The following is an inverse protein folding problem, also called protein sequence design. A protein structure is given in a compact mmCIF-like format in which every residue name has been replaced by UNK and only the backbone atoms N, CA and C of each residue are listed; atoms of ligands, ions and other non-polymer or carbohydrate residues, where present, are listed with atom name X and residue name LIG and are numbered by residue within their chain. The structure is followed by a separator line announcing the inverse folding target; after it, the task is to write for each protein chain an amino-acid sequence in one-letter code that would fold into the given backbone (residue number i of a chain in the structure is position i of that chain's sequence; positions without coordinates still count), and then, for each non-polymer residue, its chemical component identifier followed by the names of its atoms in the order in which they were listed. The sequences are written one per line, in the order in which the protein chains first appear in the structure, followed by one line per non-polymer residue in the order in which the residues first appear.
data_IF_904098527714
#
_entry.id   IF_904098527714
#
_cell.length_a   1.000
_cell.length_b   1.000
_cell.length_c   1.000
_cell.angle_alpha   90.00
_cell.angle_beta   90.00
_cell.angle_gamma   90.00
#
_symmetry.space_group_name_H-M   'P 1'
#
loop_
_entity.id
_entity.type
_entity.pdbx_description
1 polymer ?
#
# COMPACT_ATOMS: atom_id res chain seq x y z
N UNK A 1 71.86 31.43 -7.87
CA UNK A 1 72.88 30.63 -7.21
C UNK A 1 72.47 29.72 -6.63
N UNK A 2 72.55 28.59 -6.59
CA UNK A 2 72.54 27.19 -6.20
C UNK A 2 71.19 26.16 -5.97
N UNK A 3 71.55 25.05 -6.58
CA UNK A 3 69.97 24.36 -6.21
C UNK A 3 70.38 23.61 -5.01
N UNK A 4 68.77 22.71 -4.97
CA UNK A 4 68.43 21.78 -3.87
C UNK A 4 68.11 20.50 -5.03
N UNK A 5 68.83 19.31 -4.40
CA UNK A 5 68.11 17.47 -5.08
C UNK A 5 67.52 17.30 -5.29
N UNK A 6 66.35 16.30 -6.03
CA UNK A 6 66.42 15.03 -5.87
C UNK A 6 65.36 14.13 -5.00
N UNK A 7 63.82 14.18 -5.60
CA UNK A 7 63.24 13.38 -5.80
C UNK A 7 63.20 11.64 -5.11
N UNK A 8 61.94 11.57 -4.87
CA UNK A 8 61.56 10.27 -5.25
C UNK A 8 60.07 10.00 -5.05
N UNK A 9 58.98 9.98 -5.92
CA UNK A 9 58.32 9.51 -6.91
C UNK A 9 57.40 8.33 -6.21
N UNK A 10 55.69 8.33 -6.23
CA UNK A 10 55.03 7.21 -6.74
C UNK A 10 53.79 7.97 -7.16
N UNK A 11 53.74 7.62 -8.71
CA UNK A 11 52.41 8.03 -9.53
C UNK A 11 50.96 8.29 -9.22
N UNK A 12 50.87 9.21 -9.53
CA UNK A 12 49.50 9.55 -10.12
C UNK A 12 49.15 10.14 -11.38
N UNK A 13 48.21 9.18 -11.53
CA UNK A 13 47.71 9.52 -13.53
C UNK A 13 45.70 8.84 -13.23
N UNK A 14 45.14 9.22 -13.47
CA UNK A 14 45.16 10.39 -14.38
C UNK A 14 43.57 10.96 -14.68
N UNK A 15 43.57 12.30 -14.35
CA UNK A 15 41.66 13.24 -14.47
C UNK A 15 41.52 13.00 -15.87
N UNK A 16 40.25 12.55 -16.14
CA UNK A 16 39.59 13.99 -16.77
C UNK A 16 37.94 14.16 -16.81
N UNK A 17 37.90 15.51 -16.39
CA UNK A 17 36.90 16.06 -16.42
C UNK A 17 36.15 16.06 -17.90
N UNK A 18 35.31 16.65 -18.34
CA UNK A 18 33.93 17.58 -17.95
C UNK A 18 32.92 17.56 -18.84
N UNK A 19 31.72 17.95 -18.62
CA UNK A 19 30.59 18.38 -19.28
C UNK A 19 29.11 17.99 -19.66
N UNK A 20 27.96 18.08 -18.47
CA UNK A 20 26.61 18.34 -18.96
C UNK A 20 26.30 18.17 -20.40
N UNK A 21 24.69 18.11 -19.91
CA UNK A 21 23.30 18.37 -20.38
C UNK A 21 23.40 17.51 -21.79
N UNK A 22 21.93 16.52 -21.57
CA UNK A 22 20.65 17.21 -22.32
C UNK A 22 19.57 15.78 -22.03
N UNK A 23 18.11 16.75 -21.88
CA UNK A 23 17.15 16.52 -21.54
C UNK A 23 16.15 15.01 -22.20
N UNK A 24 16.59 13.93 -22.00
CA UNK A 24 15.64 13.12 -22.33
C UNK A 24 13.88 12.61 -22.39
N UNK A 25 13.44 12.54 -23.51
CA UNK A 25 11.67 12.58 -23.43
C UNK A 25 11.24 11.18 -22.40
N UNK A 26 10.15 11.46 -22.70
CA UNK A 26 9.36 10.27 -22.01
C UNK A 26 8.42 10.22 -22.74
N UNK A 27 8.37 10.08 -24.62
CA UNK A 27 7.49 9.83 -24.92
C UNK A 27 8.59 8.47 -25.94
N UNK A 28 8.27 6.76 -25.69
CA UNK A 28 7.82 5.83 -26.03
C UNK A 28 7.86 4.82 -25.13
N UNK A 29 6.22 4.34 -24.70
CA UNK A 29 6.00 3.49 -24.37
C UNK A 29 4.50 2.80 -24.68
N UNK A 30 3.85 3.41 -25.56
CA UNK A 30 2.22 2.98 -25.50
C UNK A 30 2.09 2.75 -27.00
N UNK A 31 2.41 0.99 -27.13
CA UNK A 31 2.00 0.49 -28.22
C UNK A 31 0.73 -0.92 -27.56
N UNK A 32 -0.17 -0.82 -26.83
CA UNK A 32 -0.78 -1.76 -27.07
C UNK A 32 -2.11 -2.06 -28.02
N UNK A 33 -1.30 -3.16 -28.64
CA UNK A 33 -2.18 -4.25 -29.66
C UNK A 33 -1.36 -5.36 -29.96
N UNK A 34 -2.11 -6.54 -29.86
CA UNK A 34 -1.36 -7.81 -30.06
C UNK A 34 -0.18 -8.51 -29.65
N UNK A 35 -0.66 -9.45 -28.68
CA UNK A 35 0.15 -10.58 -28.01
C UNK A 35 -0.89 -11.84 -28.33
N UNK A 36 -0.64 -12.52 -29.40
CA UNK A 36 -1.61 -13.56 -29.46
C UNK A 36 -1.28 -14.24 -28.28
N UNK A 37 -2.48 -15.22 -27.93
CA UNK A 37 -2.87 -16.18 -26.99
C UNK A 37 -2.39 -17.64 -27.57
N UNK A 38 -0.66 -17.52 -26.55
CA UNK A 38 -0.59 -18.73 -26.78
C UNK A 38 -0.50 -19.76 -25.56
N UNK A 39 -1.62 -20.56 -25.31
CA UNK A 39 -1.73 -21.31 -24.39
C UNK A 39 -0.07 -22.22 -24.13
N UNK A 40 0.12 -22.16 -23.13
CA UNK A 40 1.50 -23.10 -22.59
C UNK A 40 0.48 -24.08 -22.34
N UNK A 41 1.36 -25.41 -22.84
CA UNK A 41 0.95 -26.74 -22.95
C UNK A 41 0.63 -27.76 -21.75
N UNK A 42 -0.09 -28.75 -21.64
CA UNK A 42 -0.44 -29.27 -20.49
C UNK A 42 1.07 -29.92 -19.99
N UNK A 43 1.05 -29.76 -18.42
CA UNK A 43 1.87 -30.88 -17.93
C UNK A 43 0.50 -31.33 -16.98
N UNK A 44 0.70 -32.63 -16.50
CA UNK A 44 0.01 -33.44 -15.76
C UNK A 44 -0.78 -33.14 -14.94
N UNK A 45 -1.81 -33.71 -15.18
CA UNK A 45 -3.14 -33.51 -14.00
C UNK A 45 -3.13 -34.16 -13.01
N UNK A 46 -2.25 -34.32 -12.50
CA UNK A 46 -2.15 -35.26 -11.08
C UNK A 46 -3.73 -34.94 -10.48
N UNK A 47 -4.23 -36.49 -10.26
CA UNK A 47 -5.67 -36.87 -9.79
C UNK A 47 -5.71 -35.97 -8.46
N UNK A 48 -6.63 -34.09 -8.38
CA UNK A 48 -6.81 -33.72 -7.35
C UNK A 48 -7.94 -34.20 -7.04
N UNK A 49 -8.01 -34.47 -5.26
CA UNK A 49 -9.04 -34.74 -4.67
C UNK A 49 -10.33 -33.39 -4.83
N UNK A 50 -11.16 -33.92 -4.75
CA UNK A 50 -12.35 -33.08 -5.57
C UNK A 50 -12.76 -31.74 -4.40
N UNK A 51 -11.59 -31.06 -3.49
CA UNK A 51 -12.18 -30.66 -2.14
C UNK A 51 -13.03 -29.60 -2.43
N UNK A 52 -14.25 -29.93 -1.73
CA UNK A 52 -15.37 -28.60 -1.73
C UNK A 52 -15.33 -27.49 -1.16
N UNK A 53 -14.31 -27.46 -0.63
CA UNK A 53 -14.04 -25.89 0.22
C UNK A 53 -13.22 -25.01 -0.54
N UNK A 54 -12.41 -25.64 -1.80
CA UNK A 54 -12.00 -24.40 -2.94
C UNK A 54 -12.51 -23.61 -3.58
N UNK A 55 -11.99 -22.17 -3.46
CA UNK A 55 -12.71 -21.40 -3.98
C UNK A 55 -12.91 -21.97 -5.80
N UNK A 56 -13.69 -20.60 -6.21
CA UNK A 56 -13.59 -20.43 -7.66
C UNK A 56 -12.48 -20.36 -8.31
N UNK A 57 -11.56 -21.51 -9.54
CA UNK A 57 -10.14 -21.13 -9.74
C UNK A 57 -8.83 -21.19 -8.65
N UNK A 58 -9.64 -21.58 -7.41
CA UNK A 58 -8.63 -22.30 -6.72
C UNK A 58 -8.25 -23.54 -6.64
N UNK A 59 -7.13 -23.80 -7.31
CA UNK A 59 -6.34 -24.83 -7.28
C UNK A 59 -5.28 -25.87 -6.40
N UNK A 60 -5.10 -26.84 -6.18
CA UNK A 60 -4.00 -27.56 -5.08
C UNK A 60 -2.47 -27.44 -6.02
N UNK A 61 -1.53 -26.73 -5.34
CA UNK A 61 -0.19 -27.09 -5.81
C UNK A 61 0.59 -27.86 -5.60
N UNK A 62 0.19 -28.16 -3.99
CA UNK A 62 1.26 -29.09 -3.20
C UNK A 62 0.53 -29.74 -2.19
N UNK A 63 0.61 -31.05 -1.75
CA UNK A 63 0.18 -31.04 -0.69
C UNK A 63 1.23 -31.65 0.50
N UNK A 64 0.99 -31.84 2.02
CA UNK A 64 2.00 -32.76 2.48
C UNK A 64 1.00 -32.99 3.60
N UNK A 65 0.97 -34.74 3.72
CA UNK A 65 0.13 -35.20 4.47
C UNK A 65 0.90 -35.90 5.74
N UNK A 66 0.50 -35.84 7.05
CA UNK A 66 1.08 -35.74 8.40
C UNK A 66 1.61 -34.95 8.90
N UNK A 67 1.11 -33.53 8.44
CA UNK A 67 1.86 -32.43 9.14
C UNK A 67 0.86 -32.03 10.31
N UNK A 68 2.07 -32.17 11.15
CA UNK A 68 1.64 -31.47 12.61
C UNK A 68 1.73 -29.96 12.47
N UNK A 69 0.34 -29.06 12.74
CA UNK A 69 0.27 -27.35 13.07
C UNK A 69 0.74 -27.55 14.59
N UNK A 70 2.06 -27.23 15.22
CA UNK A 70 2.66 -26.95 16.41
C UNK A 70 1.72 -26.02 17.05
N UNK A 71 1.21 -25.27 16.49
CA UNK A 71 0.91 -23.96 17.34
C UNK A 71 -0.16 -24.87 18.47
N UNK A 72 -1.02 -26.23 18.12
CA UNK A 72 -2.16 -27.02 18.44
C UNK A 72 -1.72 -28.12 18.86
N UNK A 73 -0.88 -28.58 18.67
CA UNK A 73 -0.06 -30.32 18.35
C UNK A 73 -1.16 -30.81 17.80
N UNK A 74 -1.82 -30.31 16.35
CA UNK A 74 -2.92 -31.09 15.94
C UNK A 74 -2.16 -31.61 14.48
N UNK A 75 -2.14 -33.00 14.22
CA UNK A 75 -1.87 -33.47 12.75
C UNK A 75 -2.82 -33.57 11.62
N UNK A 76 -2.70 -33.07 10.59
CA UNK A 76 -3.23 -32.91 9.39
C UNK A 76 -2.92 -32.72 8.06
N UNK A 77 -3.45 -32.45 6.84
CA UNK A 77 -3.11 -32.29 5.89
C UNK A 77 -2.37 -31.05 5.68
N UNK A 78 -1.59 -30.51 5.43
CA UNK A 78 -1.19 -28.96 4.77
C UNK A 78 -1.49 -28.96 3.35
N UNK A 79 -2.05 -28.01 2.42
CA UNK A 79 -2.42 -27.92 1.12
C UNK A 79 -2.01 -26.27 0.56
N UNK A 80 -1.04 -26.84 0.13
CA UNK A 80 -1.02 -24.73 -1.06
C UNK A 80 -1.44 -25.09 -1.87
N UNK A 81 -2.86 -24.19 -1.95
CA UNK A 81 -3.33 -23.68 -3.33
C UNK A 81 -2.62 -22.34 -4.09
N UNK A 82 -3.06 -21.82 -5.29
CA UNK A 82 -2.72 -20.94 -5.90
C UNK A 82 -3.21 -19.69 -4.92
N UNK A 83 -4.14 -19.56 -4.07
CA UNK A 83 -4.94 -18.45 -3.01
C UNK A 83 -3.74 -18.49 -1.46
N UNK A 84 -4.25 -19.95 -0.80
CA UNK A 84 -3.81 -19.98 0.52
C UNK A 84 -3.26 -20.76 0.49
N UNK A 85 -2.70 -20.76 1.85
CA UNK A 85 -2.23 -21.81 2.63
C UNK A 85 -3.47 -22.83 3.58
N UNK A 86 -3.56 -23.98 3.06
CA UNK A 86 -4.66 -24.61 3.97
C UNK A 86 -4.46 -25.55 5.01
N UNK A 87 -4.82 -25.57 6.35
CA UNK A 87 -4.35 -27.33 7.28
C UNK A 87 -5.96 -27.42 7.42
N UNK A 88 -5.65 -29.07 6.86
CA UNK A 88 -7.23 -29.60 6.48
C UNK A 88 -6.72 -30.59 8.15
N UNK A 89 -7.69 -30.80 9.49
CA UNK A 89 -7.74 -31.66 10.11
C UNK A 89 -7.25 -33.02 10.15
N UNK A 90 -6.73 -34.31 10.34
CA UNK A 90 -6.81 -35.66 9.97
C UNK A 90 -7.71 -35.96 10.77
N UNK A 91 -7.98 -35.63 12.36
CA UNK A 91 -8.98 -36.06 13.15
C UNK A 91 -10.36 -35.94 12.36
N UNK A 92 -10.76 -34.32 12.46
CA UNK A 92 -12.35 -34.08 11.84
C UNK A 92 -12.56 -33.82 10.56
N UNK A 93 -11.48 -33.70 9.89
CA UNK A 93 -11.80 -33.55 8.41
C UNK A 93 -11.92 -31.82 7.76
N UNK A 94 -11.84 -31.24 8.83
CA UNK A 94 -12.23 -29.48 8.79
C UNK A 94 -11.14 -28.46 8.72
N UNK A 95 -11.19 -27.83 8.21
CA UNK A 95 -9.96 -26.38 7.64
C UNK A 95 -10.11 -25.89 9.22
N UNK A 96 -8.37 -25.79 9.87
CA UNK A 96 -7.99 -25.28 11.20
C UNK A 96 -7.79 -23.88 10.43
N UNK A 97 -8.72 -22.94 11.69
CA UNK A 97 -8.51 -21.29 10.86
C UNK A 97 -7.12 -20.92 11.14
N UNK A 98 -6.77 -21.44 12.19
CA UNK A 98 -5.35 -20.99 12.66
C UNK A 98 -4.49 -21.01 12.14
N UNK A 99 -4.00 -22.88 11.39
CA UNK A 99 -3.50 -23.25 10.32
C UNK A 99 -3.50 -22.92 8.78
N UNK A 100 -4.70 -22.22 8.44
CA UNK A 100 -4.86 -21.72 7.04
C UNK A 100 -4.62 -20.28 6.84
N UNK A 101 -3.93 -19.43 5.94
CA UNK A 101 -3.43 -17.68 5.26
C UNK A 101 -3.36 -17.69 4.19
N UNK A 102 -3.88 -16.71 3.78
CA UNK A 102 -3.75 -16.20 2.32
C UNK A 102 -2.50 -15.78 2.09
N UNK A 103 -2.14 -16.30 0.90
CA UNK A 103 -0.60 -16.32 0.28
C UNK A 103 -0.25 -14.50 0.51
N UNK A 104 -1.00 -13.68 -0.07
CA UNK A 104 -0.97 -12.30 0.06
C UNK A 104 -0.71 -11.95 1.64
N UNK A 105 -0.96 -12.26 2.44
CA UNK A 105 -0.81 -12.02 3.79
C UNK A 105 0.53 -12.55 4.16
N UNK A 106 1.01 -13.59 3.78
CA UNK A 106 2.31 -14.09 3.99
C UNK A 106 3.48 -12.97 3.92
N UNK A 107 3.61 -12.57 4.98
CA UNK A 107 5.33 -11.65 4.85
C UNK A 107 6.57 -12.69 4.98
N UNK A 108 6.65 -13.44 5.57
CA UNK A 108 8.22 -14.41 5.55
C UNK A 108 7.91 -15.82 5.74
N UNK A 109 8.12 -16.58 5.56
CA UNK A 109 8.39 -17.99 6.04
C UNK A 109 10.05 -18.77 5.57
N UNK A 110 10.40 -19.76 6.53
CA UNK A 110 11.52 -20.03 6.80
C UNK A 110 11.29 -21.33 7.40
N UNK A 111 12.39 -22.18 6.82
CA UNK A 111 12.91 -23.80 7.43
C UNK A 111 13.32 -23.68 8.56
N UNK A 112 13.15 -24.16 10.00
CA UNK A 112 13.75 -24.52 10.84
C UNK A 112 13.97 -25.86 11.21
N UNK A 113 14.94 -26.33 11.92
CA UNK A 113 15.44 -27.87 12.36
C UNK A 113 15.55 -27.20 13.68
N UNK A 114 15.07 -28.10 14.67
CA UNK A 114 14.84 -28.27 16.25
C UNK A 114 15.71 -29.51 16.38
N UNK A 115 16.96 -29.53 17.07
CA UNK A 115 17.35 -30.76 17.68
C UNK A 115 16.88 -30.88 19.58
N UNK A 116 15.92 -31.75 19.38
CA UNK A 116 15.73 -32.10 20.92
C UNK A 116 17.00 -32.94 21.63
N UNK A 117 17.45 -32.02 22.43
CA UNK A 117 17.82 -32.69 23.39
C UNK A 117 17.55 -33.90 24.37
N UNK A 118 18.61 -34.92 24.45
CA UNK A 118 18.18 -36.13 25.07
C UNK A 118 17.51 -35.76 26.71
N UNK A 119 16.59 -36.26 27.27
CA UNK A 119 16.90 -36.21 28.27
C UNK A 119 17.58 -37.04 29.31
N UNK A 120 18.17 -36.98 30.67
CA UNK A 120 19.27 -37.61 30.76
C UNK A 120 18.95 -38.97 31.02
N UNK A 121 17.88 -39.53 30.54
CA UNK A 121 17.71 -41.41 30.87
C UNK A 121 16.60 -42.11 29.89
N UNK A 122 16.75 -41.40 28.74
CA UNK A 122 16.20 -42.05 27.41
C UNK A 122 17.39 -42.16 26.63
N UNK A 123 17.57 -43.56 26.03
CA UNK A 123 18.74 -43.69 25.10
C UNK A 123 18.22 -43.84 23.41
N UNK A 124 17.13 -43.31 23.67
CA UNK A 124 16.12 -43.24 22.10
C UNK A 124 16.33 -41.91 21.71
N UNK A 125 17.00 -41.69 20.12
CA UNK A 125 17.55 -40.50 19.58
C UNK A 125 16.51 -39.87 18.93
N UNK A 126 15.65 -39.11 19.73
CA UNK A 126 14.39 -38.03 19.02
C UNK A 126 14.69 -37.48 17.92
N UNK A 127 14.15 -38.08 16.74
CA UNK A 127 14.97 -37.76 15.35
C UNK A 127 14.75 -36.00 15.45
N UNK A 128 15.44 -35.04 15.13
CA UNK A 128 15.40 -33.79 14.68
C UNK A 128 14.03 -33.31 14.02
N UNK A 129 13.35 -32.40 15.00
CA UNK A 129 12.18 -31.72 14.10
C UNK A 129 12.52 -30.95 12.88
N UNK A 130 11.30 -31.20 11.94
CA UNK A 130 11.88 -30.10 10.75
C UNK A 130 10.55 -29.46 10.51
N UNK A 131 11.08 -27.94 11.16
CA UNK A 131 9.96 -27.34 11.27
C UNK A 131 9.63 -26.21 9.41
N UNK A 132 8.47 -25.80 9.53
CA UNK A 132 8.28 -24.21 8.32
C UNK A 132 7.66 -23.43 9.42
N UNK A 133 8.10 -22.47 9.54
CA UNK A 133 7.46 -21.39 10.37
C UNK A 133 7.01 -20.20 8.89
N UNK A 134 5.70 -19.88 9.44
CA UNK A 134 5.21 -19.18 8.67
C UNK A 134 4.69 -17.74 9.24
N UNK A 135 5.23 -16.82 9.00
CA UNK A 135 4.99 -15.14 9.34
C UNK A 135 4.21 -14.36 8.77
N UNK A 136 2.84 -14.16 9.47
CA UNK A 136 1.81 -13.59 8.84
C UNK A 136 2.12 -11.81 8.67
N UNK A 137 1.06 -11.24 7.68
CA UNK A 137 0.78 -9.37 8.34
C UNK A 137 -0.15 -9.32 9.14
N UNK A 138 -1.10 -10.53 9.45
CA UNK A 138 -2.39 -10.67 9.80
C UNK A 138 -1.51 -10.97 11.56
N UNK A 139 -0.54 -10.77 11.68
CA UNK A 139 0.12 -10.40 13.35
C UNK A 139 0.16 -12.47 13.47
N UNK A 140 -0.21 -13.16 12.87
CA UNK A 140 0.16 -14.37 13.24
C UNK A 140 1.20 -15.16 12.96
N UNK A 141 2.06 -15.69 13.90
CA UNK A 141 3.24 -17.09 13.27
C UNK A 141 2.50 -18.14 13.37
N UNK A 142 2.63 -19.43 12.63
CA UNK A 142 2.33 -20.64 12.09
C UNK A 142 3.17 -21.55 11.74
N UNK A 143 3.36 -22.51 12.63
CA UNK A 143 4.47 -23.63 12.82
C UNK A 143 3.84 -24.92 12.30
N UNK A 144 4.68 -25.50 10.98
CA UNK A 144 4.14 -26.74 10.83
C UNK A 144 5.76 -27.42 11.00
N UNK A 145 5.16 -28.95 11.66
CA UNK A 145 6.04 -29.84 11.72
C UNK A 145 5.98 -30.46 10.72
N UNK A 146 7.15 -30.86 9.91
CA UNK A 146 7.35 -32.42 9.12
C UNK A 146 7.99 -33.79 9.21
N UNK A 147 7.65 -34.74 9.42
CA UNK A 147 8.01 -35.63 9.05
C UNK A 147 9.24 -36.00 8.99
N UNK A 148 10.08 -36.19 9.44
CA UNK A 148 11.76 -36.41 8.96
C UNK A 148 11.83 -37.47 7.67
N UNK A 149 12.95 -37.34 6.81
CA UNK A 149 13.29 -38.00 5.59
C UNK A 149 12.45 -37.86 4.24
N UNK A 150 11.26 -37.10 4.11
CA UNK A 150 10.61 -36.95 3.25
C UNK A 150 10.72 -35.69 2.80
N UNK A 151 10.50 -35.24 1.59
CA UNK A 151 10.57 -34.05 0.60
C UNK A 151 9.34 -33.42 0.87
N UNK A 152 8.48 -33.45 1.40
CA UNK A 152 7.38 -33.33 1.76
C UNK A 152 7.52 -31.32 2.54
N UNK A 153 8.08 -30.85 2.74
CA UNK A 153 8.68 -29.77 3.81
C UNK A 153 9.98 -28.49 2.76
N UNK A 154 10.08 -29.56 1.64
CA UNK A 154 10.65 -28.90 0.38
C UNK A 154 9.58 -28.24 -0.46
N UNK A 155 9.03 -29.53 -0.94
CA UNK A 155 8.06 -29.30 -1.77
C UNK A 155 6.89 -27.94 -1.53
N UNK A 156 6.37 -28.57 -0.09
CA UNK A 156 5.59 -27.06 0.53
C UNK A 156 6.57 -25.71 0.42
N UNK A 157 7.54 -25.71 0.85
CA UNK A 157 8.48 -24.85 0.52
C UNK A 157 9.33 -23.60 -0.51
N UNK A 158 9.32 -24.96 -1.56
CA UNK A 158 9.21 -23.99 -2.92
C UNK A 158 7.96 -23.74 -3.78
N UNK A 159 6.86 -24.39 -3.54
CA UNK A 159 5.57 -24.25 -3.85
C UNK A 159 5.24 -22.62 -3.34
N UNK A 160 5.78 -22.38 -1.55
CA UNK A 160 5.33 -21.37 -1.91
C UNK A 160 6.14 -19.71 -1.89
N UNK A 161 7.36 -20.26 -2.21
CA UNK A 161 8.56 -19.22 -3.12
C UNK A 161 7.72 -19.23 -4.30
N UNK A 162 7.41 -20.01 -5.14
CA UNK A 162 6.46 -19.63 -6.56
C UNK A 162 5.64 -18.90 -6.31
N UNK A 163 4.71 -19.12 -5.33
CA UNK A 163 3.15 -18.45 -5.39
C UNK A 163 2.90 -16.91 -3.85
N UNK A 164 4.48 -16.90 -3.77
CA UNK A 164 3.89 -15.65 -3.22
C UNK A 164 4.25 -14.43 -3.41
N UNK A 165 5.49 -14.66 -4.78
CA UNK A 165 5.99 -13.96 -5.41
C UNK A 165 5.71 -13.59 -7.09
N UNK A 166 4.65 -13.90 -7.16
CA UNK A 166 3.75 -13.45 -8.61
C UNK A 166 5.00 -12.63 -9.57
N UNK A 167 5.21 -13.73 -10.92
CA UNK A 167 6.12 -12.57 -11.52
C UNK A 167 5.15 -11.58 -12.38
N UNK A 168 3.71 -11.81 -12.63
CA UNK A 168 3.05 -11.08 -13.20
C UNK A 168 2.25 -10.37 -12.62
N UNK A 169 1.32 -9.16 -12.91
CA UNK A 169 0.45 -9.01 -12.26
C UNK A 169 -1.03 -9.86 -12.26
N UNK A 170 -1.31 -10.14 -13.27
CA UNK A 170 -1.93 -11.53 -13.74
C UNK A 170 -2.06 -12.75 -13.58
N UNK A 171 -0.52 -13.09 -12.79
CA UNK A 171 -0.56 -14.44 -11.96
C UNK A 171 -1.30 -13.90 -10.58
N UNK A 172 -1.72 -12.80 -10.20
CA UNK A 172 -2.92 -12.43 -8.58
C UNK A 172 -3.79 -13.73 -8.77
N UNK A 173 -4.02 -14.06 -8.10
CA UNK A 173 -5.51 -15.16 -7.46
C UNK A 173 -6.56 -13.95 -7.98
N UNK A 174 -6.59 -12.65 -7.58
CA UNK A 174 -7.47 -11.57 -7.89
C UNK A 174 -8.23 -11.63 -9.67
N UNK A 175 -7.16 -12.44 -10.31
CA UNK A 175 -7.72 -12.44 -11.84
C UNK A 175 -7.26 -13.78 -12.47
N UNK A 176 -7.33 -14.68 -11.44
CA UNK A 176 -7.69 -16.17 -11.71
C UNK A 176 -9.44 -16.33 -11.06
N UNK A 177 -9.87 -15.89 -9.99
CA UNK A 177 -11.01 -16.11 -9.46
C UNK A 177 -11.94 -15.20 -10.49
N UNK A 178 -13.19 -16.11 -11.05
CA UNK A 178 -14.25 -15.48 -12.12
C UNK A 178 -14.59 -14.35 -11.26
N UNK A 179 -15.45 -13.98 -12.22
CA UNK A 179 -15.81 -12.68 -12.17
C UNK A 179 -16.39 -12.54 -10.78
N UNK A 180 -16.24 -11.20 -10.04
CA UNK A 180 -17.08 -11.07 -8.60
C UNK A 180 -18.96 -11.11 -8.85
N UNK A 181 -18.81 -12.30 -8.46
CA UNK A 181 -20.66 -12.32 -7.55
C UNK A 181 -21.02 -11.39 -7.37
N UNK A 182 -20.44 -10.10 -6.46
CA UNK A 182 -20.72 -9.19 -5.94
C UNK A 182 -21.24 -8.16 -6.70
N UNK A 183 -22.40 -8.02 -6.65
CA UNK A 183 -22.78 -6.69 -7.94
C UNK A 183 -22.77 -4.64 -7.04
N UNK A 184 -21.80 -4.50 -7.28
CA UNK A 184 -21.26 -2.88 -6.97
C UNK A 184 -21.54 -2.60 -7.50
N UNK A 185 -22.27 -1.04 -7.65
CA UNK A 185 -22.10 0.02 -8.68
C UNK A 185 -20.49 0.55 -9.71
N UNK A 186 -20.48 1.03 -10.52
CA UNK A 186 -19.04 1.02 -10.47
C UNK A 186 -18.31 2.26 -10.00
N UNK A 187 -17.27 2.33 -9.54
CA UNK A 187 -16.83 3.04 -8.80
C UNK A 187 -16.32 4.60 -9.10
N UNK A 188 -16.28 4.80 -10.31
CA UNK A 188 -16.84 6.12 -10.52
C UNK A 188 -18.28 7.02 -10.77
N UNK A 189 -19.08 5.93 -10.63
CA UNK A 189 -20.55 6.45 -10.65
C UNK A 189 -20.76 6.68 -8.95
N UNK A 190 -19.97 5.87 -8.23
CA UNK A 190 -20.36 5.89 -6.65
C UNK A 190 -19.33 7.53 -6.74
N UNK A 191 -18.64 7.98 -6.62
CA UNK A 191 -17.92 8.80 -7.07
C UNK A 191 -18.58 9.89 -7.21
N UNK A 192 -19.17 9.97 -8.46
CA UNK A 192 -19.94 11.17 -8.58
C UNK A 192 -21.33 11.48 -8.02
N UNK A 193 -22.07 10.22 -7.50
CA UNK A 193 -22.73 10.39 -6.21
C UNK A 193 -22.51 11.11 -5.85
N UNK A 194 -21.54 10.92 -5.06
CA UNK A 194 -21.06 11.20 -3.43
C UNK A 194 -20.63 12.84 -4.03
N UNK A 195 -20.04 13.20 -5.02
CA UNK A 195 -20.20 14.52 -4.96
C UNK A 195 -21.14 15.29 -5.77
N UNK A 196 -22.05 14.86 -6.18
CA UNK A 196 -23.65 15.20 -6.48
C UNK A 196 -24.19 15.55 -4.75
N UNK A 197 -23.69 14.85 -3.85
CA UNK A 197 -24.48 14.81 -2.58
C UNK A 197 -23.82 15.53 -1.56
N UNK A 198 -22.74 15.87 -2.15
CA UNK A 198 -21.86 17.07 -1.43
C UNK A 198 -21.99 18.47 -1.97
N UNK A 199 -22.73 18.53 -3.11
CA UNK A 199 -22.91 19.75 -3.95
C UNK A 199 -24.43 20.05 -3.78
N UNK A 200 -25.33 19.13 -2.48
CA UNK A 200 -26.89 19.45 -2.37
C UNK A 200 -27.54 19.05 -3.71
N UNK A 201 -27.30 18.03 -4.74
CA UNK A 201 -27.76 18.02 -5.74
C UNK A 201 -27.90 16.16 -5.72
N UNK A 202 -28.44 15.80 -4.36
CA UNK A 202 -28.55 14.48 -3.97
C UNK A 202 -29.65 14.03 -4.86
N UNK A 203 -30.58 14.03 -5.29
CA UNK A 203 -31.20 13.89 -6.19
C UNK A 203 -30.90 13.71 -8.04
N UNK A 204 -29.81 14.15 -8.51
CA UNK A 204 -28.98 13.92 -9.54
C UNK A 204 -28.46 12.37 -8.77
N UNK A 205 -29.06 11.15 -10.15
CA UNK A 205 -28.38 10.02 -9.99
C UNK A 205 -26.80 10.40 -11.41
N UNK A 206 -26.02 9.83 -11.13
CA UNK A 206 -24.72 9.66 -11.96
C UNK A 206 -25.42 8.11 -13.24
N UNK A 207 -24.58 8.12 -14.13
CA UNK A 207 -24.60 7.38 -14.61
C UNK A 207 -23.19 6.87 -15.80
N UNK A 208 -23.12 5.64 -16.30
CA UNK A 208 -21.70 5.42 -16.94
C UNK A 208 -22.16 6.27 -18.21
N UNK A 209 -23.07 6.75 -18.83
CA UNK A 209 -22.92 7.36 -20.13
C UNK A 209 -22.87 8.84 -19.91
N UNK A 210 -23.08 9.33 -18.82
CA UNK A 210 -22.90 10.43 -18.25
C UNK A 210 -21.48 10.53 -18.40
N UNK A 211 -20.31 9.56 -17.75
CA UNK A 211 -19.22 9.64 -17.42
C UNK A 211 -18.67 9.89 -18.76
N UNK A 212 -19.22 9.08 -19.59
CA UNK A 212 -19.07 8.93 -21.29
C UNK A 212 -18.95 10.27 -22.38
N UNK A 213 -20.03 10.69 -21.88
CA UNK A 213 -20.04 12.12 -22.47
C UNK A 213 -19.44 13.21 -21.68
N UNK A 214 -19.02 12.93 -20.74
CA UNK A 214 -18.20 14.00 -19.50
C UNK A 214 -19.51 15.16 -19.03
N UNK A 215 -20.20 14.74 -19.15
CA UNK A 215 -21.69 15.65 -18.84
C UNK A 215 -22.03 15.95 -17.25
N UNK A 216 -20.99 16.05 -16.74
CA UNK A 216 -20.75 15.44 -14.88
C UNK A 216 -20.22 16.90 -14.23
N UNK A 217 -20.26 17.88 -14.74
CA UNK A 217 -19.41 19.41 -14.39
C UNK A 217 -20.85 19.87 -13.51
N UNK A 218 -21.34 19.64 -12.38
CA UNK A 218 -22.04 20.21 -11.79
C UNK A 218 -21.65 20.98 -10.86
N UNK A 219 -22.23 22.41 -10.51
CA UNK A 219 -22.01 23.53 -9.36
C UNK A 219 -23.40 23.74 -8.27
N UNK A 220 -22.51 24.50 -7.74
CA UNK A 220 -23.77 24.91 -6.82
C UNK A 220 -23.60 26.43 -6.57
N UNK A 221 -23.38 26.88 -5.41
CA UNK A 221 -22.93 28.62 -5.40
C UNK A 221 -21.42 29.06 -5.11
N UNK A 222 -20.91 28.19 -4.64
CA UNK A 222 -19.04 27.84 -3.97
C UNK A 222 -18.17 26.93 -4.76
N UNK A 223 -18.89 25.50 -4.52
CA UNK A 223 -18.04 24.62 -5.28
C UNK A 223 -18.56 24.31 -6.51
N UNK A 224 -17.74 23.60 -7.70
CA UNK A 224 -18.14 22.93 -9.01
C UNK A 224 -17.16 21.62 -9.13
N UNK A 225 -17.78 20.63 -9.52
CA UNK A 225 -17.12 19.37 -10.27
C UNK A 225 -16.29 20.06 -11.18
N UNK A 226 -14.60 19.53 -11.40
CA UNK A 226 -13.90 19.77 -12.57
C UNK A 226 -13.98 18.16 -12.97
N UNK A 227 -13.74 18.49 -14.22
CA UNK A 227 -13.43 17.50 -15.11
C UNK A 227 -12.11 17.30 -15.69
N UNK A 228 -10.70 18.37 -15.34
CA UNK A 228 -9.76 18.53 -15.34
C UNK A 228 -8.72 17.38 -15.44
N UNK A 229 -9.39 16.21 -14.44
CA UNK A 229 -8.46 15.19 -14.16
C UNK A 229 -9.25 13.71 -14.74
N UNK A 230 -9.70 14.35 -15.73
CA UNK A 230 -11.35 12.91 -16.30
C UNK A 230 -9.79 11.85 -16.82
N UNK A 231 -8.92 12.40 -17.34
CA UNK A 231 -8.07 11.24 -17.97
C UNK A 231 -6.63 10.80 -17.35
N UNK A 232 -6.47 11.08 -15.75
CA UNK A 232 -5.77 11.17 -14.88
C UNK A 232 -4.54 11.97 -15.41
N UNK A 233 -4.02 12.53 -16.44
CA UNK A 233 -2.85 13.18 -16.62
C UNK A 233 -2.59 14.60 -16.02
N UNK A 234 -2.93 15.44 -14.96
CA UNK A 234 -3.07 16.46 -14.25
C UNK A 234 -2.17 15.85 -12.86
N UNK A 235 -2.97 14.56 -12.53
CA UNK A 235 -2.36 13.82 -11.29
C UNK A 235 -3.10 12.64 -11.16
N UNK A 236 -1.94 11.30 -11.88
CA UNK A 236 -2.16 10.05 -11.63
C UNK A 236 -3.04 9.47 -10.73
N UNK A 237 -2.77 10.01 -9.72
CA UNK A 237 -3.02 9.47 -7.78
C UNK A 237 -4.22 9.91 -7.32
N UNK A 238 -5.18 11.10 -7.95
CA UNK A 238 -6.61 11.58 -7.73
C UNK A 238 -7.41 11.33 -8.94
N UNK A 239 -8.94 11.48 -7.87
CA UNK A 239 -10.06 10.95 -8.72
C UNK A 239 -9.68 11.31 -9.79
N UNK A 240 -10.84 11.12 -10.90
CA UNK A 240 -10.99 11.52 -12.28
C UNK A 240 -12.09 12.73 -12.39
N UNK A 241 -12.95 12.76 -11.06
CA UNK A 241 -13.61 14.35 -10.49
C UNK A 241 -13.31 14.60 -9.86
N UNK A 242 -12.97 16.14 -9.80
CA UNK A 242 -12.41 16.86 -8.52
C UNK A 242 -13.64 18.10 -7.78
N UNK A 243 -13.79 18.49 -6.71
CA UNK A 243 -14.72 19.13 -6.26
C UNK A 243 -13.84 20.48 -5.84
N UNK A 244 -13.85 21.51 -6.62
CA UNK A 244 -13.05 22.91 -6.21
C UNK A 244 -13.86 23.86 -5.94
N UNK A 245 -13.22 24.90 -5.84
CA UNK A 245 -14.09 26.75 -5.74
C UNK A 245 -14.42 26.74 -7.18
N UNK A 246 -15.57 26.95 -7.33
CA UNK A 246 -16.48 27.41 -8.64
C UNK A 246 -15.73 29.00 -9.36
N UNK A 247 -15.25 29.41 -8.07
CA UNK A 247 -14.38 30.54 -8.89
C UNK A 247 -12.78 30.91 -9.40
N UNK A 248 -12.26 29.06 -9.58
CA UNK A 248 -11.23 29.24 -9.74
C UNK A 248 -11.59 28.23 -11.03
N UNK A 249 -10.92 28.51 -12.49
CA UNK A 249 -11.27 27.73 -13.58
C UNK A 249 -10.11 26.42 -13.72
N UNK A 250 -10.25 25.62 -14.95
CA UNK A 250 -9.56 24.40 -14.74
C UNK A 250 -8.15 24.44 -15.36
N UNK A 251 -8.18 25.79 -15.98
CA UNK A 251 -6.39 26.47 -16.35
C UNK A 251 -5.45 26.61 -14.68
N UNK A 252 -6.52 27.27 -14.00
CA UNK A 252 -5.89 27.57 -12.57
C UNK A 252 -5.50 26.50 -11.96
N UNK A 253 -6.26 25.64 -12.28
CA UNK A 253 -5.81 24.12 -11.15
C UNK A 253 -4.65 23.45 -11.94
N UNK A 254 -4.72 23.42 -13.13
CA UNK A 254 -3.85 22.97 -13.82
C UNK A 254 -2.01 23.66 -13.58
N UNK A 255 -1.68 24.83 -13.48
CA UNK A 255 -0.86 26.00 -13.04
C UNK A 255 -0.52 25.43 -11.51
N UNK A 256 -1.79 25.24 -10.30
CA UNK A 256 -1.48 25.29 -8.88
C UNK A 256 -1.22 23.78 -8.89
N UNK A 257 -1.30 22.66 -9.52
CA UNK A 257 -0.89 21.53 -9.14
C UNK A 257 0.36 21.08 -9.61
N UNK A 258 1.42 21.85 -10.66
CA UNK A 258 2.25 21.83 -10.79
C UNK A 258 3.24 22.87 -9.39
N UNK A 259 2.74 23.26 -8.29
CA UNK A 259 3.60 23.32 -7.19
C UNK A 259 2.89 22.80 -5.96
N UNK A 260 2.52 21.60 -6.14
CA UNK A 260 1.98 20.55 -5.05
C UNK A 260 2.48 19.38 -5.45
N UNK A 261 3.53 18.80 -4.65
CA UNK A 261 3.87 17.28 -4.91
C UNK A 261 2.90 16.26 -5.61
N UNK A 262 3.16 16.06 -6.83
CA UNK A 262 2.96 14.67 -7.36
C UNK A 262 1.21 15.61 -8.34
N UNK A 263 1.58 16.91 -8.06
CA UNK A 263 -0.10 17.04 -8.76
C UNK A 263 -1.21 17.45 -7.64
N UNK A 264 -1.13 16.91 -6.44
CA UNK A 264 -1.93 16.65 -5.71
C UNK A 264 -2.33 17.80 -4.82
N UNK A 265 -3.29 18.70 -5.77
CA UNK A 265 -3.76 20.19 -5.26
C UNK A 265 -4.71 20.35 -3.98
N UNK A 266 -5.01 20.66 -3.42
CA UNK A 266 -6.37 20.92 -2.69
C UNK A 266 -7.36 21.13 -3.20
N UNK A 267 -8.18 19.87 -3.07
CA UNK A 267 -9.36 19.21 -3.63
C UNK A 267 -10.72 18.94 -2.34
N UNK A 268 -11.50 19.20 -2.72
CA UNK A 268 -13.02 19.03 -1.08
C UNK A 268 -12.97 17.67 -1.32
N UNK A 269 -12.78 17.19 0.12
CA UNK A 269 -13.08 16.13 0.36
C UNK A 269 -14.91 15.54 1.14
N UNK A 270 -14.96 17.06 1.94
CA UNK A 270 -16.58 16.78 2.28
C UNK A 270 -17.01 18.31 3.05
N UNK A 271 -17.97 18.25 3.23
CA UNK A 271 -18.63 20.10 2.90
C UNK A 271 -19.65 20.00 3.96
N UNK A 272 -19.91 20.52 4.99
CA UNK A 272 -20.62 20.71 6.00
C UNK A 272 -22.29 21.68 5.23
N UNK A 273 -23.33 20.94 5.35
CA UNK A 273 -24.72 20.65 4.88
C UNK A 273 -25.04 22.48 5.18
N UNK A 274 -25.00 23.03 6.68
CA UNK A 274 -25.69 24.22 7.03
C UNK A 274 -24.44 24.96 6.77
N UNK A 275 -23.34 25.20 7.41
CA UNK A 275 -22.46 26.71 7.34
C UNK A 275 -21.22 26.33 5.92
N UNK A 276 -21.45 25.64 5.30
CA UNK A 276 -20.66 24.97 4.11
C UNK A 276 -18.87 25.58 4.48
N UNK A 277 -18.57 25.06 5.44
CA UNK A 277 -17.16 24.57 5.85
C UNK A 277 -17.07 23.53 4.99
N UNK A 278 -15.52 23.41 4.29
CA UNK A 278 -15.04 22.16 3.77
C UNK A 278 -13.84 21.97 4.65
N UNK A 279 -13.69 20.54 4.25
CA UNK A 279 -12.25 19.48 4.55
C UNK A 279 -11.93 19.51 3.39
N UNK A 280 -10.76 20.26 3.07
CA UNK A 280 -10.24 19.85 1.59
C UNK A 280 -8.87 18.91 1.91
N UNK A 281 -8.23 18.17 0.97
CA UNK A 281 -6.63 17.59 1.55
C UNK A 281 -5.96 17.77 0.01
N UNK A 282 -5.04 17.79 0.22
CA UNK A 282 -3.77 18.19 -0.44
C UNK A 282 -2.48 17.30 -0.29
N UNK A 283 -1.12 17.34 -1.38
CA UNK A 283 -0.22 17.08 -0.81
C UNK A 283 0.58 18.35 -0.15
N UNK A 284 1.86 18.41 0.28
CA UNK A 284 2.92 19.21 0.60
C UNK A 284 3.31 20.66 -0.77
N UNK A 285 3.09 21.82 -0.64
CA UNK A 285 3.23 22.77 -1.77
C UNK A 285 5.00 22.37 -1.81
N UNK A 286 5.34 22.75 -3.12
CA UNK A 286 7.09 22.49 -3.34
C UNK A 286 7.59 24.46 -3.41
N UNK A 287 7.83 24.70 -1.94
CA UNK A 287 8.38 26.01 -1.58
C UNK A 287 9.80 26.11 -2.28
N UNK A 288 10.37 24.98 -2.47
CA UNK A 288 11.57 25.07 -2.91
C UNK A 288 12.91 25.08 -1.84
N UNK A 289 14.12 24.49 -1.56
CA UNK A 289 15.19 24.73 -1.04
C UNK A 289 15.42 26.03 -0.03
N UNK A 290 14.99 27.23 -0.35
CA UNK A 290 15.38 28.39 0.01
C UNK A 290 13.82 29.01 0.74
N UNK A 291 12.77 28.14 0.60
CA UNK A 291 11.34 28.51 0.96
C UNK A 291 10.80 29.81 0.10
N UNK A 292 11.46 29.97 -0.96
CA UNK A 292 11.30 31.57 -1.83
C UNK A 292 10.34 31.06 -2.90
N UNK A 293 9.49 29.80 -3.43
CA UNK A 293 9.09 29.75 -4.27
C UNK A 293 7.90 29.74 -3.74
N UNK A 294 7.06 30.68 -4.83
CA UNK A 294 5.67 30.84 -4.38
C UNK A 294 4.63 30.32 -5.93
N UNK A 295 3.47 30.25 -5.84
CA UNK A 295 2.41 30.02 -6.67
C UNK A 295 0.83 31.11 -6.55
N UNK A 296 0.87 31.84 -7.07
CA UNK A 296 -0.60 33.01 -6.86
C UNK A 296 -1.47 32.15 -7.41
N UNK A 297 -1.68 30.90 -8.41
CA UNK A 297 -2.79 29.50 -8.39
C UNK A 297 -3.17 29.07 -7.28
N UNK A 298 -1.57 28.07 -6.77
CA UNK A 298 -1.76 27.98 -5.26
C UNK A 298 -2.73 28.91 -4.14
N UNK A 299 -2.06 29.99 -3.94
CA UNK A 299 -2.79 30.60 -3.14
C UNK A 299 -4.21 31.14 -3.21
N UNK A 300 -4.45 31.66 -4.42
CA UNK A 300 -6.03 31.42 -5.02
C UNK A 300 -6.47 30.92 -4.62
N UNK A 301 -6.03 29.54 -4.90
CA UNK A 301 -7.12 28.14 -4.93
C UNK A 301 -6.89 27.74 -3.54
N UNK A 302 -6.26 28.10 -2.68
CA UNK A 302 -5.88 27.90 -1.37
C UNK A 302 -7.24 28.82 -0.51
N UNK A 303 -6.77 30.27 -0.78
CA UNK A 303 -7.92 31.32 -0.11
C UNK A 303 -9.75 31.25 -0.62
N UNK A 304 -9.46 30.84 -1.82
CA UNK A 304 -11.18 30.22 -2.25
C UNK A 304 -11.72 29.63 -1.30
N UNK A 305 -11.11 28.35 -0.73
CA UNK A 305 -11.62 27.45 0.21
C UNK A 305 -12.64 28.26 1.32
N UNK A 306 -12.09 29.31 1.97
CA UNK A 306 -12.70 30.11 2.68
C UNK A 306 -13.77 30.65 2.36
N UNK A 307 -14.30 30.78 0.90
CA UNK A 307 -15.38 31.13 0.35
C UNK A 307 -16.57 30.83 1.79
N UNK A 308 -17.46 32.43 1.48
CA UNK A 308 -18.68 32.31 2.06
C UNK A 308 -19.68 32.37 0.85
N UNK A 309 -21.05 31.70 1.05
CA UNK A 309 -22.25 32.22 0.57
C UNK A 309 -22.86 33.63 1.00
N UNK A 310 -23.57 34.03 -0.49
CA UNK A 310 -23.54 35.47 -0.20
C UNK A 310 -24.98 35.13 0.63
N UNK A 311 -24.81 36.18 1.79
CA UNK A 311 -26.18 36.70 3.27
C UNK A 311 -25.58 35.98 4.52
N UNK A 312 -24.12 35.54 4.51
CA UNK A 312 -23.90 35.05 5.76
C UNK A 312 -23.17 36.18 6.14
N UNK A 313 -23.37 36.47 7.67
CA UNK A 313 -23.01 37.94 8.45
C UNK A 313 -21.67 37.39 8.58
N UNK A 314 -20.71 38.76 8.21
CA UNK A 314 -19.24 38.97 7.93
C UNK A 314 -18.20 38.87 8.87
N UNK A 315 -18.74 37.26 9.50
CA UNK A 315 -17.61 37.49 10.17
C UNK A 315 -16.25 36.37 8.86
N UNK A 316 -14.58 36.92 9.21
CA UNK A 316 -13.64 36.46 8.73
C UNK A 316 -13.27 35.16 9.19
N UNK A 317 -14.09 34.37 8.47
CA UNK A 317 -13.54 32.66 8.47
C UNK A 317 -12.03 32.62 8.35
N UNK A 318 -11.49 31.82 9.08
CA UNK A 318 -9.99 30.99 9.46
C UNK A 318 -9.68 30.05 8.75
N UNK A 319 -8.81 29.90 7.42
CA UNK A 319 -8.46 28.41 7.15
C UNK A 319 -7.38 27.90 8.28
N UNK A 320 -8.13 26.83 8.57
CA UNK A 320 -6.74 25.70 9.08
C UNK A 320 -6.24 24.46 8.18
N UNK A 321 -4.57 25.07 8.10
CA UNK A 321 -3.91 24.01 7.19
C UNK A 321 -3.58 23.09 8.03
N UNK A 322 -3.83 21.77 8.17
CA UNK A 322 -3.59 20.79 9.26
C UNK A 322 -2.54 20.00 8.39
N UNK A 323 -0.89 20.26 8.85
CA UNK A 323 0.32 19.50 8.03
C UNK A 323 0.39 18.18 9.54
N UNK A 324 -0.22 17.10 8.77
CA UNK A 324 -0.20 15.83 9.75
C UNK A 324 0.98 15.21 10.33
N UNK A 325 1.89 16.36 9.96
CA UNK A 325 3.99 15.63 10.17
C UNK A 325 4.35 16.25 11.43
N UNK A 326 5.09 16.23 12.04
CA UNK A 326 5.99 16.80 13.09
C UNK A 326 6.29 18.01 12.36
N UNK A 327 6.45 19.33 13.08
CA UNK A 327 7.08 20.22 12.36
C UNK A 327 8.72 19.95 12.24
N UNK A 328 9.27 19.21 12.81
CA UNK A 328 10.61 19.07 12.14
C UNK A 328 11.09 18.53 10.87
N UNK A 329 10.10 17.27 11.13
CA UNK A 329 10.13 16.40 9.78
C UNK A 329 9.56 17.33 8.43
N UNK A 330 8.37 18.45 8.54
CA UNK A 330 7.89 19.54 7.66
C UNK A 330 8.94 20.54 7.13
N UNK A 331 9.96 21.16 8.19
CA UNK A 331 11.03 21.39 8.06
C UNK A 331 12.32 20.72 7.35
N UNK A 332 12.56 19.27 7.51
CA UNK A 332 13.51 18.43 6.51
C UNK A 332 13.04 18.09 5.55
N UNK A 333 11.71 18.28 4.89
CA UNK A 333 11.28 18.27 3.79
C UNK A 333 11.37 19.73 3.37
N UNK A 334 11.81 20.87 3.39
CA UNK A 334 12.46 21.83 2.82
C UNK A 334 13.43 21.24 2.18
N UNK A 335 14.18 21.10 2.83
CA UNK A 335 15.66 20.35 2.19
C UNK A 335 15.65 19.43 1.02
N UNK A 336 14.33 18.25 0.93
CA UNK A 336 14.03 18.14 -0.45
C UNK A 336 13.14 19.10 -1.12
N UNK A 337 12.85 20.54 -1.64
CA UNK A 337 11.96 21.17 -2.17
C UNK A 337 10.76 20.94 -2.25
N UNK A 338 10.38 20.37 -0.73
CA UNK A 338 8.35 20.84 -0.45
C UNK A 338 8.60 21.51 0.60
N UNK A 339 7.80 21.29 1.51
CA UNK A 339 7.56 22.24 2.56
C UNK A 339 6.61 22.56 3.33
N UNK A 340 5.78 23.82 3.81
CA UNK A 340 4.85 23.62 4.33
C UNK A 340 4.47 25.25 3.89
N UNK A 341 2.58 25.81 4.09
CA UNK A 341 2.56 26.84 3.89
C UNK A 341 2.93 27.94 4.54
N UNK A 342 3.11 29.34 4.47
CA UNK A 342 3.47 30.29 5.14
C UNK A 342 2.40 31.53 5.20
N UNK A 343 2.29 31.51 6.80
CA UNK A 343 0.86 32.64 7.28
C UNK A 343 1.61 34.03 6.08
N UNK A 344 2.37 33.99 5.69
CA UNK A 344 2.99 35.56 5.12
C UNK A 344 2.53 35.53 3.38
N UNK A 345 2.27 34.46 3.00
CA UNK A 345 1.36 34.14 1.49
C UNK A 345 0.05 33.72 1.51
N UNK A 346 0.12 32.97 2.61
CA UNK A 346 -1.34 32.31 2.80
C UNK A 346 -2.49 33.05 3.72
N UNK A 347 -2.75 34.32 3.12
CA UNK A 347 -3.67 35.17 4.29
C UNK A 347 -4.92 34.12 4.48
N UNK A 348 -5.08 34.83 5.84
CA UNK A 348 -6.33 34.63 6.77
C UNK A 348 -6.31 32.25 7.28
N UNK A 349 -5.02 31.86 6.75
CA UNK A 349 -4.99 31.22 7.21
C UNK A 349 -3.81 30.64 7.88
N UNK A 350 -4.08 29.62 9.30
CA UNK A 350 -3.02 29.34 10.42
C UNK A 350 -2.43 27.63 9.63
N UNK A 351 -1.09 27.47 10.02
CA UNK A 351 -0.16 26.03 9.71
C UNK A 351 -0.84 25.02 11.17
N UNK A 352 -1.09 24.31 11.30
CA UNK A 352 -0.97 23.71 12.66
C UNK A 352 -0.24 22.30 12.54
N UNK A 353 0.65 21.55 13.32
CA UNK A 353 0.86 20.59 13.08
C UNK A 353 0.79 19.69 14.21
N UNK A 354 -0.04 18.07 13.54
CA UNK A 354 -0.14 17.38 14.35
C UNK A 354 0.69 15.90 14.97
N UNK A 355 1.82 16.34 14.71
CA UNK A 355 3.14 15.40 15.09
C UNK A 355 2.84 13.99 14.86
N UNK A 356 2.23 13.53 13.94
CA UNK A 356 2.03 12.50 13.00
C UNK A 356 3.23 11.71 12.35
N UNK A 357 3.91 10.81 13.30
CA UNK A 357 5.11 10.17 12.56
C UNK A 357 5.22 9.90 11.19
N UNK A 358 6.09 9.64 10.73
CA UNK A 358 6.28 8.75 9.03
C UNK A 358 5.83 7.33 8.90
N UNK A 359 5.32 6.39 8.27
CA UNK A 359 5.46 5.23 7.64
C UNK A 359 6.48 3.91 8.53
N UNK A 360 8.21 4.67 8.17
CA UNK A 360 9.12 4.03 8.87
C UNK A 360 9.05 4.08 10.60
N UNK A 361 8.08 5.00 10.72
CA UNK A 361 7.62 4.93 12.53
C UNK A 361 6.86 4.26 13.13
N UNK A 362 5.78 4.12 12.04
CA UNK A 362 4.49 3.33 12.53
C UNK A 362 5.01 2.17 11.89
N UNK A 363 5.93 1.70 11.24
CA UNK A 363 6.43 0.15 10.72
C UNK A 363 6.75 -0.12 11.89
N UNK A 364 8.10 0.79 12.38
CA UNK A 364 8.17 0.15 13.46
C UNK A 364 7.92 0.00 14.42
N UNK A 365 6.64 0.78 14.76
CA UNK A 365 5.74 0.38 15.90
C UNK A 365 4.72 -0.63 16.09
N UNK A 366 4.16 -0.99 14.86
CA UNK A 366 3.57 -2.31 14.86
C UNK A 366 5.03 -3.35 14.77
N UNK A 367 6.17 -3.37 14.70
CA UNK A 367 7.23 -4.52 14.82
C UNK A 367 7.05 -4.80 15.85
N UNK A 368 6.91 -3.70 16.86
CA UNK A 368 7.37 -3.69 18.31
C UNK A 368 6.29 -4.17 19.18
N UNK A 369 5.09 -4.01 18.97
CA UNK A 369 3.88 -4.52 18.94
C UNK A 369 3.73 -6.09 18.89
N UNK A 370 4.36 -6.21 17.55
CA UNK A 370 4.26 -8.11 17.76
C UNK A 370 5.35 -8.92 18.68
N UNK A 371 6.77 -7.94 18.39
CA UNK A 371 7.75 -8.51 19.40
C UNK A 371 7.14 -8.91 21.38
N UNK A 372 6.50 -7.39 21.25
CA UNK A 372 5.75 -7.68 23.00
C UNK A 372 5.02 -9.14 22.65
N UNK A 373 3.66 -9.22 21.97
CA UNK A 373 2.74 -10.01 21.67
C UNK A 373 3.51 -11.21 22.12
N UNK A 374 4.35 -11.65 21.02
CA UNK A 374 5.25 -12.98 20.61
C UNK A 374 5.68 -13.54 22.22
N UNK A 375 6.50 -12.90 22.65
CA UNK A 375 7.16 -12.56 24.03
C UNK A 375 6.33 -12.85 25.22
N UNK A 376 5.20 -12.14 25.56
CA UNK A 376 4.72 -11.92 26.64
C UNK A 376 3.14 -12.82 26.47
N UNK A 377 2.78 -12.63 25.18
CA UNK A 377 1.35 -13.31 24.92
C UNK A 377 0.98 -14.65 25.49
N UNK A 378 -0.66 -14.88 26.20
CA UNK A 378 -0.93 -15.71 26.68
C UNK A 378 -0.63 -17.15 25.62
N UNK A 379 -0.98 -16.80 24.70
CA UNK A 379 -0.66 -18.23 23.84
C UNK A 379 0.41 -17.60 22.72
N UNK A 380 1.65 -18.62 22.80
CA UNK A 380 2.59 -17.76 21.73
C UNK A 380 2.15 -18.12 20.34
N UNK A 381 1.99 -17.16 19.31
CA UNK A 381 1.89 -17.95 18.07
C UNK A 381 2.49 -18.65 17.22
N UNK A 382 4.08 -18.75 18.32
CA UNK A 382 4.98 -20.34 17.80
C UNK A 382 4.73 -21.64 18.06
N UNK A 383 3.58 -21.59 19.35
CA UNK A 383 3.72 -23.09 19.96
C UNK A 383 4.69 -22.97 20.66
N UNK A 384 5.76 -22.24 21.32
CA UNK A 384 7.12 -22.39 22.19
C UNK A 384 6.41 -21.78 23.40
N UNK A 385 5.10 -21.03 23.96
CA UNK A 385 4.42 -20.62 25.09
C UNK A 385 3.87 -21.55 25.88
N UNK A 386 4.37 -23.12 26.30
CA UNK A 386 3.69 -23.50 27.23
C UNK A 386 5.25 -24.24 28.29
N UNK A 387 6.51 -24.76 27.56
CA UNK A 387 7.13 -25.12 28.46
C UNK A 387 8.61 -24.01 28.34
N UNK A 388 8.75 -23.57 28.19
CA UNK A 388 10.36 -22.73 28.45
C UNK A 388 10.16 -21.57 29.52
N UNK A 389 9.12 -20.92 30.13
CA UNK A 389 8.66 -19.78 30.42
C UNK A 389 8.36 -20.13 32.24
N UNK A 390 8.66 -21.60 32.71
CA UNK A 390 8.53 -21.79 34.09
C UNK A 390 10.28 -22.77 34.30
N UNK A 391 10.81 -21.90 34.10
CA UNK A 391 12.90 -22.18 35.09
C UNK A 391 13.13 -21.36 35.35
#
# INVERSE_FOLDING_TARGET
MSAPPRSTSLSDSSSELEQLESTGSWDDALDWFKLEVQHPGSRSVLHHANYKFLLEAERVIVEGHGVVLINTDEAGTLILTNFRLIFLSEETENIVALGTIPLATIEKFSKMVVKNQPAPRQSEKTPSQRLLQVIGRDMRIIVFGFRPKTQQRRAIYDGLLMCTKPSRLWDLYAFSCGPSKFTNANPKVRLLNECFRLLGKGFCSASIDMIDKGSYTLSNELWRISNVNSNYIMCPSYPFALIVPKSISDEELVHASSFRSKGRLPVVSWCHPGTGAVLARSSQPLVGLMMNMRSNTDEKLVAALCSQPDGYKKGRRKLYIADARPRKNALANVAMGGGSESPSHYFQSEVVFFGIDNIHAMRESLFRLRDYLDTHGSTSSDGTLSLLVSL
#
